data_IF_403056530826
#
_entry.id   IF_403056530826
#
_cell.length_a   1.000
_cell.length_b   1.000
_cell.length_c   1.000
_cell.angle_alpha   90.00
_cell.angle_beta   90.00
_cell.angle_gamma   90.00
#
_symmetry.space_group_name_H-M   'P 1'
#
loop_
_entity.id
_entity.type
_entity.pdbx_description
1 polymer ?
#
# COMPACT_ATOMS: atom_id res chain seq x y z
N UNK A 1 5.44 -10.40 29.27
CA UNK A 1 6.20 -10.04 29.07
C UNK A 1 5.58 -9.52 27.38
N UNK A 2 5.18 -8.33 27.73
CA UNK A 2 4.45 -7.95 26.52
C UNK A 2 5.17 -7.38 25.19
N UNK A 3 5.27 -8.27 24.46
CA UNK A 3 6.29 -7.92 23.22
C UNK A 3 5.65 -7.12 22.32
N UNK A 4 6.23 -5.72 22.39
CA UNK A 4 5.81 -4.77 21.65
C UNK A 4 5.05 -4.82 20.14
N UNK A 5 4.09 -4.45 20.40
CA UNK A 5 2.96 -4.63 18.73
C UNK A 5 3.50 -3.01 17.77
N UNK A 6 4.49 -2.39 18.51
CA UNK A 6 4.86 -1.35 17.47
C UNK A 6 5.96 -1.11 16.97
N UNK A 7 6.44 -2.62 16.98
CA UNK A 7 8.29 -2.66 15.75
C UNK A 7 7.92 -2.34 14.76
N UNK A 8 6.41 -2.14 13.60
CA UNK A 8 6.92 -1.71 12.64
C UNK A 8 6.35 -0.42 12.34
N UNK A 9 6.70 0.11 13.06
CA UNK A 9 5.96 1.75 12.72
C UNK A 9 7.50 3.01 13.30
N UNK A 10 7.35 3.60 12.30
CA UNK A 10 8.42 4.46 12.10
C UNK A 10 7.81 6.01 12.06
N UNK A 11 8.81 6.98 12.79
CA UNK A 11 8.55 8.25 12.33
C UNK A 11 9.65 8.75 11.59
N UNK A 12 9.40 9.01 10.36
CA UNK A 12 10.36 9.94 9.38
C UNK A 12 10.06 11.46 9.22
N UNK A 13 11.38 12.39 9.49
CA UNK A 13 11.07 13.93 9.09
C UNK A 13 12.01 14.11 8.12
N UNK A 14 10.57 14.74 6.91
CA UNK A 14 11.81 14.90 5.44
C UNK A 14 11.62 16.27 5.35
N UNK A 15 12.61 16.90 4.73
CA UNK A 15 12.59 18.28 4.36
C UNK A 15 11.96 18.29 2.90
N UNK A 16 11.53 18.88 2.69
CA UNK A 16 11.03 18.93 0.95
C UNK A 16 12.11 20.03 0.53
N UNK A 17 12.57 18.86 -0.68
CA UNK A 17 13.22 19.30 -1.63
C UNK A 17 12.66 20.10 -2.88
N UNK A 18 13.55 20.77 -3.65
CA UNK A 18 12.90 21.26 -4.63
C UNK A 18 11.78 20.79 -6.01
N UNK A 19 11.90 19.37 -6.30
CA UNK A 19 10.76 18.25 -6.58
C UNK A 19 9.60 17.79 -5.58
N UNK A 20 9.54 18.58 -3.86
CA UNK A 20 8.73 18.12 -3.33
C UNK A 20 9.65 17.11 -2.32
N UNK A 21 8.30 15.72 -1.99
CA UNK A 21 8.67 14.80 -0.70
C UNK A 21 9.98 13.59 -1.49
N UNK A 22 9.34 13.61 -3.33
CA UNK A 22 10.59 12.49 -3.89
C UNK A 22 9.62 11.24 -3.52
N UNK A 23 8.33 11.10 -3.26
CA UNK A 23 7.71 9.56 -3.77
C UNK A 23 6.24 9.66 -4.31
N UNK A 24 5.86 8.94 -4.91
CA UNK A 24 4.44 8.99 -5.31
C UNK A 24 3.26 8.09 -4.02
N UNK A 25 2.33 8.20 -4.06
CA UNK A 25 1.27 7.68 -3.01
C UNK A 25 0.27 7.03 -4.17
N UNK A 26 -0.65 6.09 -3.72
CA UNK A 26 -1.55 5.19 -4.03
C UNK A 26 -2.59 4.68 -3.12
N UNK A 27 -3.56 4.77 -3.22
CA UNK A 27 -4.89 4.05 -2.07
C UNK A 27 -5.16 5.45 -1.53
N UNK A 28 -6.67 5.16 -0.27
CA UNK A 28 -7.64 6.28 -0.06
C UNK A 28 -9.03 5.58 0.06
N UNK A 29 -9.56 6.18 0.42
CA UNK A 29 -11.20 5.39 0.99
C UNK A 29 -11.95 5.01 -0.68
N UNK A 30 -11.52 6.09 -1.61
CA UNK A 30 -12.00 6.15 -2.89
C UNK A 30 -11.29 5.54 -4.11
N UNK A 31 -10.16 5.20 -3.85
CA UNK A 31 -8.93 4.60 -4.53
C UNK A 31 -8.62 3.26 -3.64
N UNK A 32 -9.45 1.94 -3.59
CA UNK A 32 -8.50 0.96 -2.94
C UNK A 32 -7.70 0.25 -3.36
N UNK A 33 -6.72 0.15 -2.98
CA UNK A 33 -5.31 -0.13 -3.40
C UNK A 33 -4.71 -1.63 -2.89
N UNK A 34 -5.30 -1.98 -1.39
CA UNK A 34 -5.43 -3.06 -1.05
C UNK A 34 -6.81 -3.86 -0.66
N UNK A 35 -7.33 -4.79 -0.48
CA UNK A 35 -8.53 -5.42 -0.70
C UNK A 35 -8.92 -5.21 0.99
N UNK A 36 -9.80 -4.61 1.19
CA UNK A 36 -11.01 -3.89 2.58
C UNK A 36 -9.70 -3.24 3.27
N UNK A 37 -8.67 -1.96 2.78
CA UNK A 37 -7.91 -1.31 3.19
C UNK A 37 -7.73 -0.13 2.62
N UNK A 38 -9.01 1.14 3.08
CA UNK A 38 -9.20 2.64 2.51
C UNK A 38 -7.96 3.27 2.51
N UNK A 39 -6.20 2.12 3.33
CA UNK A 39 -4.38 3.43 3.81
C UNK A 39 -4.39 4.01 2.34
N UNK A 40 -3.72 4.72 2.82
CA UNK A 40 -2.30 5.38 1.34
C UNK A 40 -0.76 4.43 1.68
N UNK A 41 -0.41 4.43 0.72
CA UNK A 41 0.52 3.76 0.17
C UNK A 41 1.59 4.65 -0.68
N UNK A 42 3.16 4.35 -0.23
CA UNK A 42 3.85 4.56 -1.07
C UNK A 42 4.43 3.65 -2.28
N UNK A 43 3.81 3.83 -3.53
CA UNK A 43 4.06 2.98 -4.80
C UNK A 43 5.25 3.44 -5.38
N UNK A 44 5.70 4.37 -5.45
CA UNK A 44 7.34 4.58 -5.91
C UNK A 44 8.14 5.99 -5.24
N UNK A 45 9.82 5.60 -4.92
CA UNK A 45 10.49 6.36 -4.73
C UNK A 45 11.70 6.55 -5.31
N UNK A 46 11.72 8.38 -5.80
CA UNK A 46 12.44 9.03 -6.13
C UNK A 46 13.83 8.84 -5.63
N UNK A 47 14.69 8.29 -6.19
CA UNK A 47 16.14 8.04 -5.86
C UNK A 47 16.90 9.39 -5.27
N UNK A 48 16.60 10.69 -6.67
CA UNK A 48 17.35 11.73 -6.15
C UNK A 48 16.37 13.11 -5.57
N UNK A 49 15.08 12.41 -4.70
CA UNK A 49 14.23 12.64 -4.15
C UNK A 49 14.65 13.00 -2.78
N UNK A 50 13.58 13.78 -1.80
CA UNK A 50 13.86 13.90 -0.59
C UNK A 50 14.31 12.73 0.57
N UNK A 51 12.70 11.66 0.40
CA UNK A 51 12.85 10.04 0.49
C UNK A 51 13.44 9.78 0.05
N UNK A 52 14.24 9.42 -0.88
CA UNK A 52 15.50 8.37 -1.18
C UNK A 52 16.76 8.96 -1.05
N UNK A 53 17.05 10.15 -0.69
CA UNK A 53 18.08 11.02 0.02
C UNK A 53 18.14 10.14 1.48
N UNK A 54 17.04 10.41 1.84
CA UNK A 54 16.99 9.39 3.05
C UNK A 54 17.08 8.22 3.10
N UNK A 55 16.29 7.74 2.10
CA UNK A 55 16.19 6.41 2.72
C UNK A 55 15.66 4.99 3.43
N UNK A 56 14.72 5.77 4.44
CA UNK A 56 14.31 4.91 5.71
C UNK A 56 12.51 4.71 5.02
N UNK A 57 12.24 5.48 3.76
CA UNK A 57 11.10 5.22 3.52
C UNK A 57 11.39 4.25 2.37
N UNK A 58 10.09 3.32 1.65
CA UNK A 58 10.41 2.25 1.12
C UNK A 58 8.99 1.97 -0.02
N UNK A 59 9.25 1.64 -0.96
CA UNK A 59 7.79 1.11 -1.89
C UNK A 59 7.24 -0.19 -0.80
N UNK A 60 5.61 0.36 -0.72
CA UNK A 60 4.92 -0.81 -0.18
C UNK A 60 4.61 -0.40 1.01
N UNK A 61 5.39 0.59 1.90
CA UNK A 61 4.93 1.28 3.19
C UNK A 61 4.04 2.17 3.17
N UNK A 62 2.73 1.89 4.08
CA UNK A 62 2.03 2.55 4.49
C UNK A 62 2.10 4.00 5.25
N UNK A 63 1.63 4.62 5.00
CA UNK A 63 1.75 6.63 5.39
C UNK A 63 0.27 6.13 6.34
N UNK A 64 0.50 6.13 7.71
CA UNK A 64 -0.86 6.40 8.82
C UNK A 64 -0.28 7.93 8.82
N UNK A 65 -0.07 8.82 8.89
CA UNK A 65 -0.44 10.13 9.08
C UNK A 65 1.03 11.00 9.14
N UNK A 66 0.43 12.55 8.31
CA UNK A 66 1.23 13.43 8.05
C UNK A 66 1.12 14.82 9.19
N UNK A 67 2.13 15.24 9.48
CA UNK A 67 2.29 16.33 10.33
C UNK A 67 1.21 16.10 11.70
N UNK A 68 0.71 14.97 12.15
CA UNK A 68 0.39 13.90 13.26
C UNK A 68 -1.33 13.95 12.93
N UNK A 69 -1.68 14.67 11.73
CA UNK A 69 -3.05 14.30 10.97
C UNK A 69 -2.84 13.10 10.16
N UNK A 70 -4.15 11.97 10.77
CA UNK A 70 -4.08 10.63 10.56
C UNK A 70 -4.63 10.76 8.80
N UNK A 71 -4.81 9.91 8.12
CA UNK A 71 -4.69 9.33 6.73
C UNK A 71 -5.61 8.72 6.26
N UNK A 72 -6.31 7.23 7.33
CA UNK A 72 -6.91 6.43 7.66
C UNK A 72 -8.45 7.41 7.36
N UNK A 73 -9.31 6.61 5.81
CA UNK A 73 -10.10 7.08 5.89
C UNK A 73 -10.24 8.01 5.35
N UNK A 74 -9.20 8.95 4.54
CA UNK A 74 -9.13 10.07 3.82
C UNK A 74 -9.32 9.32 2.41
N UNK A 75 -10.29 10.30 0.97
CA UNK A 75 -9.98 10.16 -0.56
C UNK A 75 -8.85 10.41 -0.61
N UNK A 76 -8.00 10.23 -2.06
CA UNK A 76 -7.28 10.25 -2.33
C UNK A 76 -6.39 11.67 -2.68
N UNK A 77 -7.64 12.09 -2.80
CA UNK A 77 -7.78 13.71 -3.41
C UNK A 77 -7.16 14.52 -2.11
N UNK A 78 -7.89 14.30 -1.10
CA UNK A 78 -7.65 15.34 0.49
C UNK A 78 -6.40 14.80 0.76
N UNK A 79 -5.84 13.83 0.90
CA UNK A 79 -4.36 13.31 1.06
C UNK A 79 -3.58 13.87 0.33
N UNK A 80 -3.33 13.68 -0.84
CA UNK A 80 -2.49 14.75 -1.58
C UNK A 80 -2.14 16.21 -0.90
N UNK A 81 -3.94 16.95 -1.15
CA UNK A 81 -3.95 18.20 -0.70
C UNK A 81 -3.33 18.14 0.51
N UNK A 82 -3.51 17.39 1.65
CA UNK A 82 -2.75 17.43 3.14
C UNK A 82 -1.00 17.49 2.80
N UNK A 83 -0.91 16.48 1.89
CA UNK A 83 1.11 16.19 1.33
C UNK A 83 1.77 17.36 0.55
N UNK A 84 0.31 18.69 0.11
CA UNK A 84 0.73 19.76 -0.46
C UNK A 84 0.96 20.91 0.59
N UNK A 85 0.34 20.89 1.62
CA UNK A 85 -0.20 22.14 2.50
C UNK A 85 1.28 21.44 3.45
N UNK A 86 1.39 20.45 3.79
CA UNK A 86 2.32 20.13 4.55
C UNK A 86 3.63 21.04 5.36
N UNK A 87 3.69 21.63 4.53
CA UNK A 87 5.43 22.92 4.45
C UNK A 87 6.63 22.27 4.10
N UNK A 88 7.55 22.80 4.22
CA UNK A 88 8.82 22.54 3.80
C UNK A 88 9.17 20.89 5.13
N UNK A 89 8.94 21.13 6.26
CA UNK A 89 9.44 20.04 7.06
C UNK A 89 8.08 19.35 7.45
N UNK A 90 7.85 18.03 6.89
CA UNK A 90 7.29 16.88 6.76
C UNK A 90 7.52 15.55 7.65
N UNK A 91 6.62 15.29 8.71
CA UNK A 91 6.73 14.48 9.76
C UNK A 91 5.77 13.45 9.40
N UNK A 92 6.18 12.24 9.16
CA UNK A 92 5.28 10.78 8.55
C UNK A 92 5.04 9.70 9.35
N UNK A 93 4.60 9.08 10.01
CA UNK A 93 4.18 8.18 10.29
C UNK A 93 3.91 7.44 9.93
N UNK A 94 4.53 6.19 9.49
CA UNK A 94 5.07 5.08 8.40
C UNK A 94 4.87 4.12 8.74
N UNK A 95 4.28 2.72 8.73
CA UNK A 95 3.92 1.38 9.05
C UNK A 95 4.74 0.80 7.97
N UNK A 96 6.02 -0.11 7.97
CA UNK A 96 7.05 -0.78 7.34
C UNK A 96 6.03 -2.14 6.65
N UNK A 97 6.51 -2.34 5.42
CA UNK A 97 6.11 -3.51 4.84
C UNK A 97 6.60 -4.94 5.80
N UNK A 98 5.89 -5.56 6.33
CA UNK A 98 6.62 -6.60 6.18
C UNK A 98 7.57 -7.35 5.65
N UNK A 99 8.95 -8.10 6.59
CA UNK A 99 9.97 -8.40 5.56
C UNK A 99 9.54 -9.61 4.47
N UNK A 100 8.37 -10.21 4.16
CA UNK A 100 8.27 -11.27 3.52
C UNK A 100 6.86 -11.25 1.99
N UNK A 101 6.80 -10.14 1.85
CA UNK A 101 6.07 -9.74 0.68
C UNK A 101 6.56 -9.36 -0.61
N UNK A 102 7.79 -9.66 -1.06
CA UNK A 102 8.26 -9.72 -2.28
C UNK A 102 6.99 -9.95 -3.41
N UNK A 103 5.73 -9.79 -3.00
CA UNK A 103 4.92 -9.64 -3.83
C UNK A 103 4.26 -8.39 -4.78
N UNK A 104 4.77 -8.06 -6.35
CA UNK A 104 4.25 -6.78 -6.63
C UNK A 104 2.76 -6.66 -6.32
N UNK A 105 2.46 -5.32 -6.25
CA UNK A 105 0.96 -4.76 -6.10
C UNK A 105 0.60 -4.68 -7.69
N UNK A 106 0.66 -6.06 -8.41
CA UNK A 106 0.87 -6.73 -9.55
C UNK A 106 1.10 -7.99 -9.94
N UNK A 107 1.11 -8.34 -9.34
CA UNK A 107 0.94 -10.14 -9.25
C UNK A 107 -0.40 -10.46 -9.07
N UNK A 108 -1.68 -11.07 -9.58
CA UNK A 108 -2.62 -11.31 -8.94
C UNK A 108 -2.25 -12.59 -8.11
N UNK A 109 -3.55 -12.96 -7.40
CA UNK A 109 -3.06 -13.84 -5.90
C UNK A 109 -1.93 -15.01 -6.64
N UNK A 110 -0.99 -15.02 -5.29
CA UNK A 110 -0.24 -16.35 -5.74
C UNK A 110 -0.51 -17.28 -5.53
N UNK A 111 -0.34 -18.04 -6.47
CA UNK A 111 -1.07 -19.54 -6.52
C UNK A 111 -0.50 -20.35 -5.77
N UNK A 112 1.00 -20.34 -5.32
CA UNK A 112 1.46 -21.51 -4.87
C UNK A 112 1.17 -20.61 -2.98
N UNK A 113 0.62 -19.88 -2.71
CA UNK A 113 0.22 -19.20 -1.31
C UNK A 113 -0.07 -20.55 0.03
N UNK A 114 0.44 -20.65 0.89
CA UNK A 114 -0.15 -21.51 1.51
C UNK A 114 -1.21 -21.99 2.10
N UNK A 115 -2.05 -22.41 1.90
CA UNK A 115 -3.51 -22.52 1.60
C UNK A 115 -4.01 -21.82 3.11
N UNK A 116 -2.93 -22.19 4.02
CA UNK A 116 -2.80 -21.66 5.72
C UNK A 116 -3.47 -19.82 5.90
N UNK A 117 -3.13 -19.22 4.53
CA UNK A 117 -3.28 -18.01 4.45
C UNK A 117 -4.58 -17.41 4.14
N UNK A 118 -5.30 -18.46 3.66
CA UNK A 118 -7.28 -18.59 3.34
C UNK A 118 -7.81 -18.72 4.28
N UNK A 119 -7.64 -17.84 5.97
CA UNK A 119 -8.56 -18.20 6.58
C UNK A 119 -10.10 -17.76 6.52
N UNK A 120 -11.11 -19.05 6.29
CA UNK A 120 -12.19 -18.95 6.58
C UNK A 120 -13.48 -18.48 5.51
N UNK A 121 -13.88 -19.38 4.87
CA UNK A 121 -14.97 -19.27 4.48
C UNK A 121 -15.96 -18.19 3.52
N UNK A 122 -15.85 -19.03 2.04
CA UNK A 122 -17.05 -18.93 0.82
C UNK A 122 -18.39 -19.11 1.28
N UNK A 123 -19.20 -18.21 1.72
CA UNK A 123 -20.15 -18.33 2.28
C UNK A 123 -21.28 -17.30 0.75
N UNK A 124 -21.44 -17.89 -0.50
CA UNK A 124 -22.30 -18.05 -1.44
C UNK A 124 -22.28 -16.68 -2.11
N UNK A 125 -21.21 -16.51 -3.29
CA UNK A 125 -21.75 -15.70 -4.64
C UNK A 125 -22.66 -16.36 -5.22
N UNK A 126 -24.06 -16.12 -5.62
CA UNK A 126 -24.77 -16.89 -6.47
C UNK A 126 -24.40 -16.90 -8.20
N UNK A 127 -24.63 -17.59 -8.28
CA UNK A 127 -25.08 -18.23 -9.95
C UNK A 127 -24.12 -17.43 -10.89
N UNK A 128 -23.64 -16.42 -11.27
CA UNK A 128 -22.47 -15.88 -12.10
C UNK A 128 -21.62 -16.33 -12.10
N UNK A 129 -20.65 -16.76 -11.59
CA UNK A 129 -19.21 -16.82 -11.90
C UNK A 129 -18.67 -17.56 -12.04
N UNK A 130 -19.97 -18.89 -12.59
CA UNK A 130 -19.33 -20.27 -13.45
C UNK A 130 -18.73 -19.99 -14.79
N UNK A 131 -19.15 -19.21 -15.60
CA UNK A 131 -19.00 -18.83 -16.83
C UNK A 131 -17.46 -18.25 -17.08
N UNK A 132 -16.90 -17.59 -16.18
CA UNK A 132 -15.87 -16.56 -16.61
C UNK A 132 -14.64 -18.91 -16.35
N UNK A 133 -14.74 -19.04 -15.15
CA UNK A 133 -14.03 -20.44 -14.95
C UNK A 133 -13.74 -21.42 -15.86
N UNK A 134 -14.99 -21.34 -16.56
CA UNK A 134 -14.91 -22.74 -17.71
C UNK A 134 -13.96 -21.65 -19.07
N UNK A 135 -14.45 -20.79 -19.70
CA UNK A 135 -13.76 -20.17 -20.55
C UNK A 135 -12.23 -19.56 -20.51
N UNK A 136 -11.85 -19.56 -19.36
CA UNK A 136 -10.38 -19.52 -19.34
C UNK A 136 -9.53 -20.45 -19.23
N UNK A 137 -10.40 -21.55 -19.29
CA UNK A 137 -9.34 -22.51 -18.99
C UNK A 137 -9.11 -23.12 -20.83
N UNK A 138 -9.72 -22.46 -21.66
CA UNK A 138 -9.88 -23.68 -23.06
C UNK A 138 -9.22 -22.61 -23.73
N UNK A 139 -7.90 -21.77 -23.59
CA UNK A 139 -7.07 -20.81 -24.29
C UNK A 139 -5.44 -21.26 -23.91
N UNK A 140 -5.24 -22.20 -23.24
CA UNK A 140 -4.20 -22.46 -23.00
C UNK A 140 -4.13 -24.25 -23.66
N UNK A 141 -4.23 -24.13 -25.22
CA UNK A 141 -3.59 -25.11 -26.34
C UNK A 141 -2.40 -24.86 -27.37
N UNK A 142 -1.45 -24.66 -27.20
CA UNK A 142 -0.75 -24.12 -29.00
C UNK A 142 -1.19 -25.37 -29.42
N UNK A 143 -1.03 -25.44 -30.65
CA UNK A 143 -0.84 -25.28 -31.93
C UNK A 143 -1.02 -24.70 -33.27
#
# INVERSE_FOLDING_TARGET
>A
MNGSLTSNMLDIKLKRGSAGLGFNIVGGMDQEYVLNDSGIYVSKIKDDGAAGLDGRLNEGDKILAINGVQLEGLTHKATVDLFRMAGEDVQLLVLKRPPHSNGPLGSGPDPNAPLSALGILVVLAGAAALCAFIYMRQQRRPF
#
